data_IF_692558536956
#
_entry.id   IF_692558536956
#
_cell.length_a   1.000
_cell.length_b   1.000
_cell.length_c   1.000
_cell.angle_alpha   90.00
_cell.angle_beta   90.00
_cell.angle_gamma   90.00
#
_symmetry.space_group_name_H-M   'P 1'
#
loop_
_entity.id
_entity.type
_entity.pdbx_description
1 polymer ?
#
# COMPACT_ATOMS: atom_id res chain seq x y z
N UNK A 1 -21.32 39.57 18.86
CA UNK A 1 -21.08 38.20 19.57
C UNK A 1 -21.56 36.92 19.37
N UNK A 2 -22.65 36.59 18.99
CA UNK A 2 -23.17 35.91 18.91
C UNK A 2 -22.93 35.23 16.96
N UNK A 3 -21.99 35.12 16.55
CA UNK A 3 -22.05 34.84 15.11
C UNK A 3 -20.77 34.06 15.16
N UNK A 4 -19.47 34.43 16.12
CA UNK A 4 -18.58 33.21 16.45
C UNK A 4 -18.58 32.06 17.88
N UNK A 5 -19.74 32.19 18.43
CA UNK A 5 -20.04 31.09 19.03
C UNK A 5 -20.65 29.68 17.94
N UNK A 6 -21.40 30.42 16.92
CA UNK A 6 -22.04 29.62 15.92
C UNK A 6 -21.32 28.57 15.35
N UNK A 7 -19.99 29.56 14.87
CA UNK A 7 -18.80 29.03 13.84
C UNK A 7 -17.92 27.79 14.71
N UNK A 8 -18.24 28.25 15.97
CA UNK A 8 -17.19 27.22 17.07
C UNK A 8 -17.87 26.42 17.57
N UNK A 9 -19.16 26.22 17.62
CA UNK A 9 -20.11 25.06 17.57
C UNK A 9 -20.04 24.42 16.63
N UNK A 10 -20.43 24.92 15.26
CA UNK A 10 -20.56 23.58 14.03
C UNK A 10 -19.22 23.24 13.87
N UNK A 11 -18.14 23.67 14.18
CA UNK A 11 -16.72 23.49 13.92
C UNK A 11 -16.84 22.07 14.54
N UNK A 12 -17.01 22.56 16.12
CA UNK A 12 -17.01 21.42 17.05
C UNK A 12 -17.98 19.94 16.81
N UNK A 13 -18.99 20.20 16.31
CA UNK A 13 -19.98 19.41 15.41
C UNK A 13 -19.27 18.26 14.77
N UNK A 14 -19.03 19.39 13.51
CA UNK A 14 -18.40 18.22 12.55
C UNK A 14 -17.15 17.27 12.85
N UNK A 15 -16.72 17.79 13.84
CA UNK A 15 -15.01 17.08 14.18
C UNK A 15 -15.57 15.80 15.24
N UNK A 16 -17.18 15.85 15.25
CA UNK A 16 -17.66 14.71 16.83
C UNK A 16 -18.60 14.07 15.87
N UNK A 17 -18.87 14.02 14.58
CA UNK A 17 -19.50 13.62 14.07
C UNK A 17 -18.52 12.33 13.23
N UNK A 18 -19.51 10.90 13.79
CA UNK A 18 -19.15 9.64 13.37
C UNK A 18 -18.54 9.11 11.92
N UNK A 19 -19.31 9.82 11.23
CA UNK A 19 -18.92 9.75 9.88
C UNK A 19 -17.14 10.09 9.50
N UNK A 20 -17.50 11.42 9.62
CA UNK A 20 -15.89 12.37 9.49
C UNK A 20 -14.57 12.21 10.11
N UNK A 21 -15.16 11.26 11.32
CA UNK A 21 -14.11 10.63 12.36
C UNK A 21 -13.88 8.94 11.02
N UNK A 22 -14.72 8.58 11.00
CA UNK A 22 -14.43 6.96 10.28
C UNK A 22 -13.97 7.84 8.85
N UNK A 23 -14.39 8.58 8.30
CA UNK A 23 -13.78 8.91 7.07
C UNK A 23 -12.24 9.32 7.28
N UNK A 24 -12.15 10.13 8.39
CA UNK A 24 -10.62 10.53 9.00
C UNK A 24 -9.88 9.34 9.29
N UNK A 25 -10.39 8.35 9.86
CA UNK A 25 -9.31 7.03 10.23
C UNK A 25 -9.24 6.48 9.10
N UNK A 26 -10.59 6.15 8.13
CA UNK A 26 -10.34 5.26 6.70
C UNK A 26 -9.18 5.88 6.07
N UNK A 27 -8.85 7.11 5.96
CA UNK A 27 -7.72 7.97 5.13
C UNK A 27 -6.75 7.80 5.75
N UNK A 28 -6.46 7.78 6.91
CA UNK A 28 -4.95 7.67 7.85
C UNK A 28 -4.80 5.99 7.63
N UNK A 29 -5.93 5.21 7.60
CA UNK A 29 -5.79 3.94 7.70
C UNK A 29 -5.29 3.52 6.75
N UNK A 30 -5.60 3.97 5.33
CA UNK A 30 -4.72 3.93 3.83
C UNK A 30 -3.15 4.25 3.82
N UNK A 31 -3.48 5.27 4.70
CA UNK A 31 -1.82 5.95 4.39
C UNK A 31 -1.01 4.70 5.35
N UNK A 32 -1.03 4.51 6.98
CA UNK A 32 -0.73 3.51 7.52
C UNK A 32 -0.15 2.31 6.98
N UNK A 33 -1.13 1.76 6.27
CA UNK A 33 -1.23 0.23 5.44
C UNK A 33 -0.29 0.51 4.30
N UNK A 34 -0.02 1.50 3.53
CA UNK A 34 0.67 1.90 2.49
C UNK A 34 2.71 2.19 3.08
N UNK A 35 2.28 2.95 4.20
CA UNK A 35 3.61 3.14 5.17
C UNK A 35 4.38 1.55 5.14
N UNK A 36 3.18 0.80 5.88
CA UNK A 36 4.21 -0.86 6.61
C UNK A 36 4.34 -1.24 5.33
N UNK A 37 3.33 -1.31 4.12
CA UNK A 37 3.45 -2.01 3.02
C UNK A 37 4.76 -2.10 2.19
N UNK A 38 5.42 -0.69 1.84
CA UNK A 38 6.48 0.16 1.11
C UNK A 38 7.78 -0.24 1.85
N UNK A 39 7.21 -0.19 3.25
CA UNK A 39 8.72 0.19 4.22
C UNK A 39 8.98 -0.91 5.42
N UNK A 40 7.87 -2.16 5.54
CA UNK A 40 8.19 -2.31 6.59
C UNK A 40 8.52 -4.10 6.28
N UNK A 41 8.75 -4.70 5.04
CA UNK A 41 8.61 -5.97 4.26
C UNK A 41 7.42 -6.70 4.38
N UNK A 42 6.29 -6.36 5.66
CA UNK A 42 5.68 -6.84 5.89
C UNK A 42 4.74 -7.11 4.62
N UNK A 43 4.54 -5.62 4.06
CA UNK A 43 4.01 -5.92 3.13
C UNK A 43 3.25 -7.09 1.84
N UNK A 44 4.21 -7.93 1.79
CA UNK A 44 3.98 -9.06 1.16
C UNK A 44 2.69 -10.22 1.60
N UNK A 45 2.01 -9.38 2.55
CA UNK A 45 1.02 -10.28 3.23
C UNK A 45 -0.52 -9.17 3.22
N UNK A 46 0.50 -7.78 2.40
CA UNK A 46 -0.79 -6.57 2.73
C UNK A 46 -1.48 -6.39 1.78
N UNK A 47 -2.54 -6.70 1.40
CA UNK A 47 -3.64 -6.06 -0.19
C UNK A 47 -3.27 -4.98 -0.33
N UNK A 48 -2.32 -3.90 -0.45
CA UNK A 48 -2.26 -2.49 -0.65
C UNK A 48 -3.23 -2.46 -2.14
N UNK A 49 -2.83 -2.99 -2.81
CA UNK A 49 -3.57 -2.49 -4.49
C UNK A 49 -4.65 -2.42 -4.47
N UNK A 50 -5.30 -3.64 -3.77
CA UNK A 50 -6.68 -3.29 -3.79
C UNK A 50 -7.25 -2.94 -2.70
N UNK A 51 -6.45 -2.29 -1.40
CA UNK A 51 -7.03 -1.43 -0.91
C UNK A 51 -7.16 0.33 -1.75
N UNK A 52 -5.72 0.36 -2.19
CA UNK A 52 -5.93 1.67 -2.73
C UNK A 52 -7.49 1.93 -4.16
N UNK A 53 -7.59 0.53 -4.65
CA UNK A 53 -8.24 0.65 -5.46
C UNK A 53 -9.93 0.53 -4.59
N UNK A 54 -9.92 0.13 -4.05
CA UNK A 54 -11.46 0.12 -3.18
C UNK A 54 -11.53 1.42 -2.30
N UNK A 55 -10.37 1.99 -1.81
CA UNK A 55 -10.48 3.26 -1.85
C UNK A 55 -10.82 4.43 -2.60
N UNK A 56 -10.34 4.23 -3.84
CA UNK A 56 -10.94 4.93 -5.11
C UNK A 56 -12.44 5.21 -5.51
N UNK A 57 -13.03 3.70 -5.12
CA UNK A 57 -14.20 3.28 -5.74
C UNK A 57 -15.49 4.33 -4.31
N UNK A 58 -14.82 4.14 -3.12
CA UNK A 58 -15.54 4.55 -1.80
C UNK A 58 -15.68 6.11 -2.42
N UNK A 59 -14.67 6.51 -2.79
CA UNK A 59 -14.74 7.95 -2.75
C UNK A 59 -15.91 8.67 -4.11
N UNK A 60 -15.78 7.84 -5.13
CA UNK A 60 -16.94 7.96 -6.21
C UNK A 60 -18.38 7.34 -5.72
N UNK A 61 -18.37 6.87 -4.40
CA UNK A 61 -20.13 6.50 -4.06
C UNK A 61 -20.78 8.12 -3.54
N UNK A 62 -22.11 7.87 -3.21
CA UNK A 62 -23.13 8.89 -2.61
C UNK A 62 -22.89 9.06 -1.37
N UNK A 63 -22.03 8.06 -0.53
CA UNK A 63 -22.24 7.85 0.98
C UNK A 63 -23.45 6.87 1.60
N UNK A 64 -23.99 6.55 0.59
CA UNK A 64 -25.59 6.03 1.16
C UNK A 64 -25.26 4.62 2.09
N UNK A 65 -24.26 4.38 2.30
CA UNK A 65 -23.54 2.99 2.96
C UNK A 65 -22.63 3.66 4.21
N UNK A 66 -22.91 5.05 4.50
CA UNK A 66 -22.20 5.31 5.74
C UNK A 66 -20.53 5.64 5.63
N UNK A 67 -19.65 5.63 4.64
CA UNK A 67 -18.60 5.69 4.27
C UNK A 67 -18.28 6.33 3.17
N UNK A 68 -18.10 7.73 2.89
CA UNK A 68 -17.50 8.83 1.73
C UNK A 68 -16.03 8.62 2.13
N UNK A 69 -15.00 8.56 1.26
CA UNK A 69 -13.65 9.19 1.30
C UNK A 69 -13.93 10.24 0.51
N UNK A 70 -12.89 11.24 0.91
CA UNK A 70 -12.86 12.69 0.11
C UNK A 70 -11.33 12.04 -0.74
N UNK A 71 -11.60 12.64 -2.20
CA UNK A 71 -10.78 12.22 -2.62
C UNK A 71 -9.32 12.81 -2.64
N UNK A 72 -9.47 14.05 -2.16
CA UNK A 72 -8.23 14.72 -1.95
C UNK A 72 -7.13 14.86 -0.87
N UNK A 73 -7.80 14.29 -0.01
CA UNK A 73 -7.41 13.76 1.23
C UNK A 73 -6.33 12.60 1.31
N UNK A 74 -7.39 11.51 0.42
CA UNK A 74 -6.99 10.65 0.18
C UNK A 74 -5.38 10.18 -0.64
N UNK A 75 -5.91 10.62 -1.79
CA UNK A 75 -4.10 10.66 -3.07
C UNK A 75 -3.48 11.23 -1.83
N UNK A 76 -3.64 12.27 -1.04
CA UNK A 76 -2.40 12.95 0.24
C UNK A 76 -1.75 11.99 1.03
N UNK A 77 -2.56 11.24 1.91
CA UNK A 77 -2.43 10.15 2.74
C UNK A 77 -1.48 9.03 1.71
N UNK A 78 -2.33 8.42 0.70
CA UNK A 78 -1.23 7.52 0.08
C UNK A 78 0.19 8.06 -0.51
N UNK A 79 -0.14 8.92 -1.20
CA UNK A 79 1.34 9.52 -1.55
C UNK A 79 2.28 9.52 -0.22
N UNK A 80 1.95 9.92 0.64
CA UNK A 80 2.94 10.51 1.91
C UNK A 80 3.20 9.04 2.55
N UNK A 81 2.08 8.22 2.97
CA UNK A 81 2.47 6.83 3.61
C UNK A 81 3.02 5.83 2.47
N UNK A 82 2.97 6.07 1.25
CA UNK A 82 3.64 5.37 0.05
C UNK A 82 5.67 5.69 0.30
N UNK A 83 5.52 6.98 0.03
CA UNK A 83 6.84 7.75 0.10
C UNK A 83 7.53 7.90 1.44
N UNK A 84 7.14 8.16 2.79
CA UNK A 84 7.60 7.87 3.45
C UNK A 84 8.14 6.33 4.17
N UNK A 85 7.17 5.44 3.57
CA UNK A 85 7.42 3.73 3.89
C UNK A 85 8.98 3.73 2.85
N UNK A 86 8.77 3.87 1.54
CA UNK A 86 9.68 3.52 0.52
C UNK A 86 11.02 3.94 1.50
N UNK A 87 11.01 5.65 1.71
CA UNK A 87 12.25 6.14 2.21
C UNK A 87 12.60 4.87 3.86
N UNK A 88 11.58 4.67 4.73
CA UNK A 88 11.95 4.25 5.53
C UNK A 88 12.79 2.47 5.39
N UNK A 89 12.08 1.54 4.57
CA UNK A 89 12.69 0.45 4.06
C UNK A 89 13.85 0.71 3.15
N UNK A 90 14.32 1.77 2.53
CA UNK A 90 15.65 2.14 2.01
C UNK A 90 16.69 2.42 3.08
N UNK A 91 16.23 2.86 3.81
CA UNK A 91 17.30 3.25 4.93
C UNK A 91 17.21 2.16 6.22
N UNK A 92 16.34 0.98 6.39
CA UNK A 92 16.76 0.32 6.76
C UNK A 92 17.65 -0.73 6.04
N UNK A 93 17.12 -0.95 5.32
CA UNK A 93 18.16 -2.10 4.24
C UNK A 93 19.59 -1.39 4.27
N UNK A 94 20.05 0.08 4.17
CA UNK A 94 21.14 0.75 3.65
C UNK A 94 21.86 0.15 5.52
N UNK A 95 21.20 0.03 6.66
CA UNK A 95 22.10 0.06 7.81
C UNK A 95 21.91 -1.49 8.19
N UNK A 96 20.86 -2.09 7.85
CA UNK A 96 20.66 -3.49 8.53
C UNK A 96 20.42 -4.80 7.15
N UNK A 97 20.49 -4.29 6.20
CA UNK A 97 20.52 -5.02 5.27
C UNK A 97 21.03 -6.32 4.42
N UNK A 98 21.67 -7.01 4.72
CA UNK A 98 23.06 -7.80 4.73
C UNK A 98 22.84 -8.74 6.26
N UNK A 99 22.83 -8.09 6.94
CA UNK A 99 22.18 -8.70 8.57
C UNK A 99 20.66 -9.17 8.45
N UNK A 100 20.03 -8.90 8.07
CA UNK A 100 18.45 -9.15 7.82
C UNK A 100 18.13 -10.20 7.02
N UNK A 101 18.98 -10.10 5.76
CA UNK A 101 19.12 -11.32 4.51
C UNK A 101 19.74 -12.36 5.04
N UNK A 102 20.86 -12.32 6.28
CA UNK A 102 21.54 -13.35 6.28
C UNK A 102 21.12 -14.57 7.40
N UNK A 103 19.89 -13.46 7.94
CA UNK A 103 18.79 -14.24 9.55
C UNK A 103 17.76 -14.99 8.50
N UNK A 104 17.59 -13.93 7.66
CA UNK A 104 15.97 -14.67 7.09
C UNK A 104 15.98 -16.04 6.71
N UNK A 105 15.51 -17.06 7.07
CA UNK A 105 15.02 -18.34 6.18
C UNK A 105 13.81 -18.52 5.50
N UNK A 106 13.58 -17.18 5.19
CA UNK A 106 12.34 -16.80 4.18
C UNK A 106 13.16 -17.25 2.79
N UNK A 107 12.68 -18.03 1.74
CA UNK A 107 13.27 -18.73 0.44
C UNK A 107 12.53 -17.43 -0.42
N UNK A 108 11.62 -16.80 -0.40
CA UNK A 108 11.08 -15.83 -1.11
C UNK A 108 11.65 -14.46 -1.33
N UNK A 109 12.36 -14.22 0.40
CA UNK A 109 13.21 -12.92 0.63
C UNK A 109 14.35 -13.25 -0.30
N UNK A 110 14.94 -14.06 -0.19
CA UNK A 110 16.13 -14.72 -0.78
C UNK A 110 16.25 -14.51 -2.40
N UNK A 111 15.10 -14.96 -2.98
CA UNK A 111 14.38 -14.94 -4.50
C UNK A 111 14.28 -13.80 -4.63
N UNK A 112 13.68 -12.87 -4.02
CA UNK A 112 12.85 -11.43 -4.36
C UNK A 112 14.24 -10.60 -4.28
N UNK A 113 15.34 -10.63 -3.32
CA UNK A 113 16.94 -10.20 -2.89
C UNK A 113 17.20 -10.23 -4.71
N UNK A 114 17.66 -11.51 -4.62
CA UNK A 114 18.27 -11.75 -5.99
C UNK A 114 17.60 -11.40 -7.42
N UNK A 115 16.60 -11.08 -7.72
CA UNK A 115 15.69 -10.36 -8.52
C UNK A 115 15.93 -9.26 -8.70
N UNK A 116 15.69 -8.30 -7.28
CA UNK A 116 16.51 -7.13 -7.21
C UNK A 116 17.65 -6.64 -7.76
N UNK A 117 18.36 -7.38 -7.23
CA UNK A 117 20.12 -7.51 -7.39
C UNK A 117 20.24 -7.38 -9.17
N UNK A 118 19.80 -8.55 -9.51
CA UNK A 118 19.51 -8.97 -11.36
C UNK A 118 19.33 -7.70 -11.65
N UNK A 119 17.75 -7.14 -11.79
CA UNK A 119 17.21 -6.04 -12.53
C UNK A 119 18.31 -4.80 -12.35
N UNK A 120 18.70 -4.45 -10.82
CA UNK A 120 19.47 -2.94 -10.81
C UNK A 120 20.92 -3.33 -11.84
N UNK A 121 21.39 -4.43 -11.54
CA UNK A 121 22.61 -4.77 -12.71
C UNK A 121 22.20 -4.62 -14.10
N UNK A 122 20.62 -5.43 -14.30
CA UNK A 122 20.65 -5.47 -16.19
C UNK A 122 20.53 -4.10 -16.84
N UNK A 123 19.69 -3.02 -15.86
CA UNK A 123 18.96 -2.28 -16.34
C UNK A 123 19.26 -1.02 -15.53
N UNK A 124 20.04 -1.08 -14.90
CA UNK A 124 20.49 -0.09 -13.90
C UNK A 124 19.59 0.57 -12.67
N UNK A 125 20.07 1.68 -11.83
CA UNK A 125 19.53 1.64 -11.38
C UNK A 125 17.61 2.87 -11.56
N UNK A 126 17.88 3.37 -11.85
CA UNK A 126 16.43 4.13 -12.50
C UNK A 126 15.23 3.16 -13.28
N UNK A 127 16.24 2.63 -13.68
CA UNK A 127 14.77 1.74 -14.54
C UNK A 127 14.38 0.09 -13.87
N UNK A 128 15.30 0.21 -13.22
CA UNK A 128 15.37 -1.45 -11.95
C UNK A 128 13.72 -0.85 -11.40
N UNK A 129 14.40 0.51 -11.05
CA UNK A 129 13.39 0.97 -9.60
C UNK A 129 11.76 0.95 -10.29
N UNK A 130 11.89 1.41 -11.19
CA UNK A 130 10.58 1.42 -12.00
C UNK A 130 9.96 -0.17 -12.54
N UNK A 131 10.43 -0.64 -13.07
CA UNK A 131 10.08 -2.33 -13.56
C UNK A 131 9.75 -3.13 -12.35
N UNK A 132 10.74 -2.61 -10.95
CA UNK A 132 10.35 -3.77 -9.93
C UNK A 132 8.80 -4.06 -9.56
N UNK A 133 8.84 -2.66 -9.59
CA UNK A 133 7.04 -2.23 -9.16
C UNK A 133 5.84 -3.11 -10.04
N UNK A 134 6.32 -3.88 -11.28
CA UNK A 134 5.31 -4.43 -11.86
C UNK A 134 5.48 -6.04 -11.46
N UNK A 135 6.61 -6.19 -10.48
CA UNK A 135 6.97 -7.59 -10.24
C UNK A 135 6.50 -7.71 -8.81
N UNK A 136 5.62 -8.28 -8.09
CA UNK A 136 4.66 -8.35 -7.09
C UNK A 136 5.83 -8.58 -6.04
N UNK A 137 6.77 -9.70 -5.72
CA UNK A 137 7.84 -10.08 -4.84
C UNK A 137 8.86 -9.56 -4.81
N UNK A 138 9.67 -8.70 -5.80
CA UNK A 138 10.45 -8.09 -6.36
C UNK A 138 10.03 -6.51 -5.62
N UNK A 139 9.11 -5.95 -5.94
CA UNK A 139 8.65 -4.18 -5.46
C UNK A 139 8.31 -3.98 -3.92
N UNK A 140 8.12 -5.63 -3.09
CA UNK A 140 8.09 -5.28 -1.47
C UNK A 140 9.50 -5.29 -0.87
N UNK A 141 10.87 -6.26 -1.62
CA UNK A 141 12.02 -6.63 -1.13
C UNK A 141 13.03 -4.85 -1.71
N UNK A 142 12.51 -4.28 -2.77
CA UNK A 142 13.16 -3.61 -3.81
C UNK A 142 13.81 -2.64 -3.11
N UNK A 143 12.95 -1.98 -2.25
CA UNK A 143 13.39 -0.90 -1.10
C UNK A 143 14.76 -0.96 0.03
N UNK A 144 14.36 -2.39 0.45
CA UNK A 144 15.43 -2.26 1.09
C UNK A 144 17.15 -2.98 0.84
N UNK A 145 16.74 -3.61 -0.55
CA UNK A 145 17.59 -4.37 -1.49
C UNK A 145 18.18 -2.99 -1.96
N UNK A 146 17.55 -2.14 -2.27
CA UNK A 146 18.00 -0.82 -3.15
C UNK A 146 19.34 0.62 -1.97
N UNK A 147 18.78 0.10 -0.92
CA UNK A 147 19.19 0.93 0.81
C UNK A 147 20.63 -0.82 0.55
N UNK A 148 20.70 -1.73 0.66
CA UNK A 148 21.70 -2.43 1.02
C UNK A 148 22.98 -2.45 0.01
N UNK A 149 22.62 -2.64 -1.14
CA UNK A 149 23.12 -2.30 -2.37
C UNK A 149 23.91 -1.25 -2.39
N UNK A 150 23.53 -0.03 -1.49
CA UNK A 150 23.62 1.26 -1.68
C UNK A 150 23.60 2.59 -2.76
N UNK A 151 22.35 2.15 -3.74
CA UNK A 151 22.24 2.91 -4.71
C UNK A 151 22.41 4.16 -4.55
N UNK A 152 22.46 5.10 -4.60
CA UNK A 152 22.34 7.35 -4.92
C UNK A 152 21.08 6.89 -3.92
N UNK A 153 20.91 7.81 -3.11
CA UNK A 153 19.92 7.99 -2.25
C UNK A 153 18.91 9.14 -3.45
N UNK A 154 19.70 9.99 -4.05
CA UNK A 154 18.84 10.90 -5.07
C UNK A 154 18.25 9.93 -6.30
N UNK A 155 18.94 9.04 -6.22
CA UNK A 155 18.68 8.13 -7.32
C UNK A 155 17.28 7.46 -7.52
N UNK A 156 17.64 6.48 -6.19
CA UNK A 156 16.32 5.80 -4.93
C UNK A 156 15.62 6.60 -5.17
N UNK A 157 15.43 8.12 -4.46
CA UNK A 157 14.01 9.05 -3.96
C UNK A 157 13.46 9.60 -5.53
N UNK A 158 14.34 9.91 -6.74
CA UNK A 158 13.62 10.60 -7.64
C UNK A 158 12.72 9.70 -8.66
N UNK A 159 13.25 8.22 -8.85
CA UNK A 159 12.69 7.24 -9.84
C UNK A 159 11.60 6.16 -8.07
N UNK A 160 11.50 5.87 -7.23
CA UNK A 160 10.88 6.07 -6.34
C UNK A 160 9.78 6.56 -5.78
N UNK A 161 9.67 8.33 -6.15
CA UNK A 161 8.56 8.79 -6.15
C UNK A 161 7.90 9.10 -7.61
N UNK A 162 8.66 9.12 -8.17
CA UNK A 162 7.77 9.08 -9.98
C UNK A 162 6.87 7.47 -9.79
N UNK A 163 7.76 6.86 -9.67
CA UNK A 163 7.02 5.48 -9.85
C UNK A 163 5.92 4.80 -8.86
N UNK A 164 6.22 5.62 -7.53
CA UNK A 164 5.53 5.57 -6.54
C UNK A 164 4.02 5.97 -6.62
N UNK A 165 4.44 6.90 -6.93
CA UNK A 165 3.06 8.49 -7.25
C UNK A 165 2.47 7.71 -8.14
N UNK A 166 2.74 7.32 -9.96
CA UNK A 166 2.11 6.89 -10.72
C UNK A 166 1.15 5.35 -10.39
N UNK A 167 2.12 4.89 -9.44
CA UNK A 167 1.30 3.42 -9.27
C UNK A 167 -0.16 3.75 -8.00
N UNK A 168 0.52 4.48 -7.12
CA UNK A 168 -0.68 4.36 -6.26
C UNK A 168 -1.77 5.32 -6.39
N UNK A 169 -1.17 6.46 -6.85
CA UNK A 169 -2.62 7.68 -7.32
C UNK A 169 -3.12 6.94 -8.49
N UNK A 170 -2.31 6.38 -9.00
CA UNK A 170 -3.28 5.64 -10.89
C UNK A 170 -4.47 4.73 -9.71
N UNK A 171 -3.83 3.91 -9.36
CA UNK A 171 -4.85 2.70 -8.32
C UNK A 171 -6.24 3.44 -7.60
N UNK A 172 -5.96 4.73 -7.30
CA UNK A 172 -7.23 5.50 -6.58
C UNK A 172 -7.79 5.85 -7.82
N UNK A 173 -7.37 6.46 -8.68
CA UNK A 173 -8.09 7.15 -9.89
C UNK A 173 -8.80 6.28 -10.75
N UNK A 174 -7.98 5.09 -11.01
CA UNK A 174 -8.39 3.70 -12.03
C UNK A 174 -10.11 3.39 -10.98
N UNK A 175 -9.64 3.28 -9.45
CA UNK A 175 -10.87 2.32 -8.68
C UNK A 175 -12.18 4.20 -9.07
N UNK A 176 -11.72 5.25 -8.63
CA UNK A 176 -12.68 6.18 -8.72
C UNK A 176 -13.30 6.37 -10.06
N UNK A 177 -12.92 6.44 -11.08
CA UNK A 177 -13.13 6.75 -12.38
C UNK A 177 -13.91 5.29 -12.85
N UNK A 178 -13.75 4.46 -12.64
CA UNK A 178 -14.82 3.38 -12.64
C UNK A 178 -16.02 3.42 -11.60
N UNK A 179 -15.72 3.71 -10.36
CA UNK A 179 -16.90 4.35 -9.80
C UNK A 179 -17.47 5.06 -9.97
N UNK A 180 -17.15 6.18 -10.55
CA UNK A 180 -17.98 7.18 -11.43
C UNK A 180 -18.98 7.17 -12.90
N UNK A 181 -18.39 5.84 -12.84
CA UNK A 181 -18.94 5.34 -14.40
C UNK A 181 -20.22 4.48 -14.35
N UNK A 182 -20.07 3.92 -12.92
CA UNK A 182 -21.30 2.97 -13.46
C UNK A 182 -22.49 3.80 -12.53
N UNK A 183 -23.27 3.55 -12.97
CA UNK A 183 -24.91 4.27 -12.82
C UNK A 183 -25.40 3.27 -11.71
N UNK A 184 -25.70 3.99 -10.25
CA UNK A 184 -26.45 3.72 -9.23
C UNK A 184 -25.56 2.63 -8.67
N UNK A 185 -24.02 3.28 -8.39
CA UNK A 185 -22.42 2.60 -8.16
C UNK A 185 -22.80 2.58 -6.00
N UNK A 186 -23.63 2.61 -6.06
CA UNK A 186 -23.93 2.84 -4.28
C UNK A 186 -24.51 1.39 -4.28
N UNK A 187 -25.24 0.84 -4.88
CA UNK A 187 -25.87 -0.73 -4.81
C UNK A 187 -24.92 -1.73 -5.13
N UNK A 188 -24.04 -1.56 -5.63
CA UNK A 188 -22.69 -2.73 -6.23
C UNK A 188 -21.60 -2.30 -5.79
N UNK A 189 -21.57 -1.27 -4.54
CA UNK A 189 -19.86 -1.33 -4.29
C UNK A 189 -20.27 -2.36 -2.66
N UNK A 190 -20.99 -2.69 -1.87
CA UNK A 190 -20.36 -3.81 -1.25
C UNK A 190 -19.93 -5.21 -1.92
N UNK A 191 -21.08 -5.40 -2.87
CA UNK A 191 -20.49 -6.44 -3.52
C UNK A 191 -19.15 -6.41 -4.26
N UNK A 192 -18.85 -5.23 -4.96
CA UNK A 192 -17.73 -5.39 -5.49
C UNK A 192 -15.82 -5.04 -4.57
N UNK A 193 -16.40 -4.27 -3.61
CA UNK A 193 -15.93 -4.80 -2.17
C UNK A 193 -15.38 -6.01 -2.10
N UNK A 194 -16.52 -6.79 -1.14
CA UNK A 194 -16.25 -7.52 -1.41
C UNK A 194 -15.62 -9.06 -2.06
N UNK A 195 -15.89 -9.13 -3.26
CA UNK A 195 -15.35 -9.62 -4.65
C UNK A 195 -13.70 -9.15 -4.57
N UNK A 196 -13.48 -7.88 -4.33
CA UNK A 196 -11.86 -7.51 -4.22
C UNK A 196 -11.37 -7.91 -3.24
N UNK A 197 -12.00 -7.88 -1.81
CA UNK A 197 -11.15 -8.15 -0.64
C UNK A 197 -11.12 -9.96 -0.50
N UNK A 198 -12.08 -10.49 -1.16
CA UNK A 198 -11.86 -11.99 -1.60
C UNK A 198 -11.16 -12.82 -2.71
N UNK A 199 -10.86 -11.90 -3.08
CA UNK A 199 -9.57 -12.26 -4.33
C UNK A 199 -8.37 -11.97 -3.73
N UNK A 200 -7.86 -10.89 -3.25
CA UNK A 200 -7.23 -9.96 -2.36
C UNK A 200 -6.51 -11.24 -1.40
N UNK A 201 -7.65 -11.84 -0.83
CA UNK A 201 -6.91 -12.58 0.40
C UNK A 201 -6.78 -14.35 0.49
N UNK A 202 -6.85 -14.60 -1.25
CA UNK A 202 -6.98 -16.00 -1.88
C UNK A 202 -5.19 -16.16 -1.89
N UNK A 203 -4.34 -15.13 -2.29
CA UNK A 203 -2.79 -15.99 -1.93
C UNK A 203 -2.63 -15.78 -0.81
N UNK A 204 -2.81 -14.99 0.16
CA UNK A 204 -2.48 -15.17 1.01
C UNK A 204 -3.00 -16.83 2.42
N UNK A 205 -4.42 -16.51 2.16
CA UNK A 205 -4.95 -17.90 2.38
C UNK A 205 -4.30 -19.22 2.13
N UNK A 206 -3.67 -19.04 0.67
CA UNK A 206 -3.38 -20.42 -0.01
C UNK A 206 -1.77 -20.43 0.70
N UNK A 207 -1.17 -19.29 0.57
CA UNK A 207 0.42 -19.38 1.57
C UNK A 207 0.28 -19.99 3.07
N UNK A 208 -0.48 -19.46 3.26
CA UNK A 208 -0.86 -20.22 5.10
C UNK A 208 -1.55 -21.60 4.95
N UNK A 209 -2.09 -22.21 4.07
CA UNK A 209 -2.37 -23.59 4.36
C UNK A 209 -1.11 -24.41 3.90
N UNK A 210 -0.21 -23.81 2.79
CA UNK A 210 0.80 -24.41 2.45
C UNK A 210 1.33 -24.13 3.16
N UNK A 211 2.19 -23.42 4.42
CA UNK A 211 2.92 -23.38 5.19
C UNK A 211 2.66 -24.19 6.60
N UNK A 212 1.37 -24.40 7.10
CA UNK A 212 0.76 -25.43 7.87
C UNK A 212 1.24 -26.84 7.38
N UNK A 213 1.10 -27.06 6.32
CA UNK A 213 1.75 -28.35 5.49
C UNK A 213 2.69 -28.91 5.92
N UNK A 214 3.74 -27.97 5.08
CA UNK A 214 5.43 -28.35 5.24
C UNK A 214 5.55 -28.37 6.56
N UNK A 215 4.82 -27.70 7.76
CA UNK A 215 4.99 -27.90 9.27
C UNK A 215 4.55 -28.92 9.82
N UNK A 216 3.48 -29.65 9.44
CA UNK A 216 2.97 -30.71 9.48
C UNK A 216 4.14 -32.42 9.25
N UNK A 217 4.39 -31.91 8.14
CA UNK A 217 5.64 -32.83 7.30
C UNK A 217 6.43 -33.21 8.27
N UNK A 218 7.33 -31.85 8.02
CA UNK A 218 8.68 -31.89 9.12
C UNK A 218 8.56 -32.61 10.53
N UNK A 219 7.34 -32.33 11.31
CA UNK A 219 7.22 -33.01 12.44
C UNK A 219 6.65 -34.92 12.34
N UNK A 220 7.00 -34.68 11.25
CA UNK A 220 6.39 -36.71 11.14
C UNK A 220 7.67 -37.29 10.66
N UNK A 221 8.77 -36.53 10.44
CA UNK A 221 10.07 -37.27 10.51
C UNK A 221 10.96 -36.99 11.22
#
# INVERSE_FOLDING_TARGET
MATTLSLGAQLAVNVLDAQSLLAAFGVLGVGVVLFAETGLLIGFFLPGDSLLFTAGLLCAGSGRHGIHLALGPLLVAAAVGALAGSQCGYLIGRKAGGALLARSRSPRLHEGAQRAEELLERYGHAKAIVLARFIPVVRTVLNPMAGALRVPLRTFTVWQVAGGLVWSLGLILAGYALGSSVPNIDTYLLPMIAVIVVLSLIPLALELLRSRRTAKEGARG
#
